data_IF_884848674152
#
_entry.id   IF_884848674152
#
_cell.length_a   1.000
_cell.length_b   1.000
_cell.length_c   1.000
_cell.angle_alpha   90.00
_cell.angle_beta   90.00
_cell.angle_gamma   90.00
#
_symmetry.space_group_name_H-M   'P 1'
#
loop_
_entity.id
_entity.type
_entity.pdbx_description
1 polymer ?
#
# COMPACT_ATOMS: atom_id res chain seq x y z
N UNK A 1 -16.83 -25.77 0.26
CA UNK A 1 -16.41 -26.41 1.03
C UNK A 1 -16.77 -27.44 2.05
N UNK A 2 -18.02 -27.25 2.22
CA UNK A 2 -18.41 -29.10 2.20
C UNK A 2 -18.71 -30.03 1.11
N UNK A 3 -18.63 -29.74 -0.40
CA UNK A 3 -18.58 -30.42 -1.04
C UNK A 3 -16.90 -30.95 -0.98
N UNK A 4 -15.59 -30.54 -0.80
CA UNK A 4 -14.23 -30.68 -0.54
C UNK A 4 -14.02 -31.47 0.63
N UNK A 5 -14.81 -31.34 1.74
CA UNK A 5 -14.64 -32.47 2.72
C UNK A 5 -15.23 -33.56 2.35
N UNK A 6 -16.07 -33.65 1.79
CA UNK A 6 -16.69 -34.92 1.56
C UNK A 6 -16.27 -35.79 0.30
N UNK A 7 -15.54 -35.50 -0.79
CA UNK A 7 -14.48 -35.89 -1.62
C UNK A 7 -13.03 -36.08 -0.52
N UNK A 8 -12.95 -35.89 0.54
CA UNK A 8 -11.59 -36.22 1.07
C UNK A 8 -11.76 -36.70 1.67
N UNK A 9 -12.76 -37.38 2.23
CA UNK A 9 -13.80 -38.55 3.15
C UNK A 9 -14.04 -39.83 2.66
N UNK A 10 -14.30 -39.95 1.18
CA UNK A 10 -14.73 -40.52 0.12
C UNK A 10 -13.35 -41.13 -0.46
N UNK A 11 -11.98 -40.21 -0.72
CA UNK A 11 -10.97 -40.75 -1.15
C UNK A 11 -9.96 -41.57 -0.09
N UNK A 12 -10.35 -41.52 1.11
CA UNK A 12 -9.24 -41.73 2.11
C UNK A 12 -10.04 -42.99 2.99
N UNK A 13 -11.59 -43.50 2.58
CA UNK A 13 -11.87 -45.04 2.39
C UNK A 13 -11.90 -45.43 1.17
N UNK A 14 -11.74 -45.07 0.30
CA UNK A 14 -11.10 -45.79 -1.20
C UNK A 14 -9.40 -46.78 -0.95
N UNK A 15 -9.02 -46.17 -0.07
CA UNK A 15 -6.99 -46.27 0.24
C UNK A 15 -6.73 -47.60 0.53
N UNK A 16 -8.36 -48.23 1.25
CA UNK A 16 -8.33 -49.24 2.35
C UNK A 16 -8.27 -51.00 1.57
N UNK A 17 -8.34 -50.69 -0.17
CA UNK A 17 -8.44 -51.45 -1.08
C UNK A 17 -7.46 -51.95 -1.79
N UNK A 18 -6.40 -51.43 -1.75
CA UNK A 18 -5.16 -50.88 -2.62
C UNK A 18 -4.13 -52.11 -2.33
N UNK A 19 -4.09 -52.98 -2.55
CA UNK A 19 -2.97 -53.73 -3.06
C UNK A 19 -2.79 -55.60 -2.39
N UNK A 20 -3.91 -56.33 -3.07
CA UNK A 20 -3.37 -57.65 -3.40
C UNK A 20 -3.16 -57.48 -4.71
N UNK A 21 -0.83 -57.55 -4.69
CA UNK A 21 -0.61 -58.03 -5.76
C UNK A 21 0.82 -58.67 -5.57
N UNK A 22 1.29 -60.05 -6.13
CA UNK A 22 1.95 -60.99 -5.80
C UNK A 22 3.53 -60.68 -5.79
N UNK A 23 4.92 -60.57 -5.31
CA UNK A 23 5.80 -61.12 -5.28
C UNK A 23 6.63 -61.00 -4.03
N UNK A 24 6.95 -62.16 -3.67
CA UNK A 24 8.36 -62.40 -3.01
C UNK A 24 8.57 -62.19 -1.84
N UNK A 25 8.83 -62.42 -0.61
CA UNK A 25 9.89 -62.35 0.38
C UNK A 25 9.44 -60.82 1.52
N UNK A 26 8.54 -60.77 2.04
CA UNK A 26 8.47 -60.56 3.59
C UNK A 26 6.99 -61.25 4.35
N UNK A 27 7.34 -61.76 5.15
CA UNK A 27 6.68 -62.59 6.20
C UNK A 27 6.54 -61.41 7.40
N UNK A 28 5.20 -61.29 7.67
CA UNK A 28 4.74 -60.83 9.39
C UNK A 28 4.78 -59.39 8.71
N UNK A 29 4.01 -58.37 8.13
CA UNK A 29 3.38 -56.72 9.00
C UNK A 29 1.94 -56.92 9.10
N UNK A 30 1.87 -56.58 10.91
CA UNK A 30 0.76 -56.52 11.27
C UNK A 30 -0.57 -55.48 10.34
N UNK A 31 -1.83 -55.92 9.71
CA UNK A 31 -2.60 -55.22 9.35
C UNK A 31 -2.96 -53.61 10.79
N UNK A 32 -2.50 -52.69 9.48
CA UNK A 32 -2.96 -51.51 10.58
C UNK A 32 -4.38 -51.13 9.69
N UNK A 33 -5.68 -51.03 11.02
CA UNK A 33 -6.97 -50.44 10.58
C UNK A 33 -7.42 -49.13 11.04
N UNK A 34 -7.65 -48.34 9.84
CA UNK A 34 -7.79 -46.55 10.21
C UNK A 34 -9.37 -47.13 10.79
N UNK A 35 -9.44 -46.65 12.38
CA UNK A 35 -11.08 -46.74 12.37
C UNK A 35 -12.00 -45.46 12.49
N UNK A 36 -11.18 -44.02 12.14
CA UNK A 36 -11.90 -42.91 12.21
C UNK A 36 -10.96 -42.00 11.96
N UNK A 37 -11.24 -41.07 11.00
CA UNK A 37 -10.78 -39.47 10.62
C UNK A 37 -11.31 -38.45 11.00
N UNK A 38 -11.18 -37.45 11.66
CA UNK A 38 -11.70 -36.09 12.08
C UNK A 38 -10.96 -34.93 11.22
N UNK A 39 -11.16 -33.98 10.38
CA UNK A 39 -10.82 -32.66 10.52
C UNK A 39 -11.56 -31.88 10.58
N UNK A 40 -10.60 -30.86 11.15
CA UNK A 40 -10.96 -29.67 12.13
C UNK A 40 -10.48 -28.76 11.66
N UNK A 41 -11.27 -27.48 10.96
CA UNK A 41 -10.54 -26.39 10.50
C UNK A 41 -10.04 -25.56 11.37
N UNK A 42 -9.21 -24.86 12.22
CA UNK A 42 -9.05 -23.50 12.96
C UNK A 42 -8.20 -22.56 12.37
N UNK A 43 -8.56 -21.29 12.25
CA UNK A 43 -7.38 -20.07 12.61
C UNK A 43 -6.43 -20.70 10.98
N UNK A 44 -7.01 -21.35 9.80
CA UNK A 44 -6.00 -21.63 8.74
C UNK A 44 -4.65 -22.75 8.76
N UNK A 45 -5.37 -23.23 9.79
CA UNK A 45 -4.76 -24.85 10.30
C UNK A 45 -5.61 -25.86 9.78
N UNK A 46 -5.12 -26.92 9.05
CA UNK A 46 -5.98 -28.06 8.78
C UNK A 46 -5.65 -29.01 9.69
N UNK A 47 -6.08 -29.62 11.16
CA UNK A 47 -5.79 -30.62 11.72
C UNK A 47 -6.49 -31.87 11.59
N UNK A 48 -5.53 -33.20 11.25
CA UNK A 48 -5.93 -34.53 10.78
C UNK A 48 -5.75 -35.33 11.93
N UNK A 49 -7.29 -35.75 12.77
CA UNK A 49 -6.91 -37.09 13.54
C UNK A 49 -6.60 -37.89 13.04
N UNK A 50 -6.07 -39.07 13.21
CA UNK A 50 -6.25 -40.33 12.70
C UNK A 50 -6.08 -41.41 13.99
N UNK A 51 -7.00 -42.04 14.04
CA UNK A 51 -7.28 -42.87 15.09
C UNK A 51 -7.16 -44.43 14.59
N UNK A 52 -5.70 -44.84 15.02
CA UNK A 52 -5.16 -45.49 14.84
C UNK A 52 -4.57 -47.01 16.23
N UNK A 53 -5.12 -48.17 15.71
CA UNK A 53 -5.10 -48.74 16.83
C UNK A 53 -3.95 -50.05 16.68
N UNK A 54 -2.51 -50.44 16.98
CA UNK A 54 -2.28 -51.82 16.97
C UNK A 54 -2.59 -52.38 18.20
N UNK A 55 -3.01 -53.67 18.57
CA UNK A 55 -3.43 -54.04 19.87
C UNK A 55 -2.71 -53.39 20.85
N UNK A 56 -2.81 -53.18 22.17
CA UNK A 56 -2.35 -52.11 23.19
C UNK A 56 -1.90 -50.67 23.10
N UNK A 57 -1.84 -49.74 21.70
CA UNK A 57 -1.75 -48.18 22.25
C UNK A 57 -2.57 -47.28 21.38
N UNK A 58 -2.97 -46.62 21.90
CA UNK A 58 -3.39 -45.22 20.94
C UNK A 58 -2.13 -44.30 20.32
N UNK A 59 -2.29 -44.18 19.83
CA UNK A 59 -1.45 -42.83 18.42
C UNK A 59 -2.19 -41.67 18.30
N UNK A 60 -1.84 -40.74 19.16
CA UNK A 60 -2.20 -39.53 18.50
C UNK A 60 -1.50 -39.10 17.80
N UNK A 61 -1.61 -38.35 16.49
CA UNK A 61 -0.76 -37.90 15.88
C UNK A 61 -0.98 -36.58 15.39
N UNK A 62 -0.65 -35.14 15.74
CA UNK A 62 -1.01 -33.98 15.73
C UNK A 62 -0.18 -33.68 14.46
N UNK A 63 -0.97 -33.47 13.49
CA UNK A 63 -0.16 -32.70 11.98
C UNK A 63 -0.93 -31.23 12.19
N UNK A 64 -0.24 -29.98 12.33
CA UNK A 64 0.08 -28.97 12.46
C UNK A 64 0.52 -28.38 10.89
N UNK A 65 -0.24 -27.16 10.40
CA UNK A 65 0.28 -26.87 8.99
C UNK A 65 -0.20 -25.11 9.09
N UNK A 66 1.28 -24.71 9.09
CA UNK A 66 0.75 -23.00 8.89
C UNK A 66 0.89 -22.63 7.11
N UNK A 67 0.28 -21.96 7.17
CA UNK A 67 -0.05 -21.23 5.70
C UNK A 67 1.80 -20.05 4.65
N UNK A 68 2.55 -20.12 5.95
CA UNK A 68 3.65 -19.59 5.31
C UNK A 68 4.75 -20.54 5.18
N UNK A 69 5.33 -21.15 4.74
CA UNK A 69 6.19 -21.98 3.79
C UNK A 69 6.43 -23.19 4.64
N UNK A 70 6.80 -24.38 3.59
CA UNK A 70 6.50 -25.44 4.50
C UNK A 70 8.31 -26.27 3.77
N UNK A 71 8.38 -25.19 5.07
CA UNK A 71 10.03 -26.12 5.19
C UNK A 71 10.63 -27.01 6.56
N UNK A 72 9.76 -27.04 7.32
CA UNK A 72 9.82 -28.09 8.43
C UNK A 72 8.21 -28.44 8.94
N UNK A 73 8.02 -29.72 8.60
CA UNK A 73 7.03 -30.41 8.56
C UNK A 73 7.43 -30.68 10.48
N UNK A 74 7.45 -30.29 11.59
CA UNK A 74 7.70 -30.82 13.04
C UNK A 74 6.49 -31.93 13.48
N UNK A 75 7.18 -33.19 13.28
CA UNK A 75 6.23 -34.32 13.56
C UNK A 75 6.56 -34.45 15.56
N UNK A 76 5.69 -34.39 16.52
CA UNK A 76 5.73 -34.00 17.89
C UNK A 76 4.59 -35.38 17.99
N UNK A 77 6.09 -36.60 18.06
CA UNK A 77 5.07 -37.76 18.68
C UNK A 77 5.09 -37.98 20.33
N UNK A 78 4.00 -37.23 20.78
CA UNK A 78 4.13 -37.32 22.20
C UNK A 78 4.27 -39.54 22.84
N UNK A 79 4.95 -39.50 23.09
CA UNK A 79 5.29 -41.21 23.85
C UNK A 79 5.06 -41.17 25.28
N UNK A 80 3.80 -42.07 25.71
CA UNK A 80 3.83 -42.11 26.90
C UNK A 80 5.02 -42.88 27.31
N UNK A 81 5.74 -42.70 28.63
CA UNK A 81 6.48 -43.32 29.12
C UNK A 81 6.98 -44.88 28.93
N UNK A 82 8.54 -45.25 28.66
CA UNK A 82 9.36 -46.06 28.63
C UNK A 82 8.81 -47.07 27.15
N UNK A 83 9.70 -47.16 26.22
CA UNK A 83 10.83 -48.50 25.95
C UNK A 83 11.25 -48.61 25.07
N UNK A 84 12.67 -48.69 24.95
CA UNK A 84 13.70 -48.86 23.53
C UNK A 84 13.79 -49.25 22.63
N UNK A 85 13.66 -49.43 21.46
CA UNK A 85 13.59 -50.33 20.17
C UNK A 85 13.95 -49.76 18.82
N UNK A 86 14.53 -49.95 18.21
CA UNK A 86 15.57 -49.09 16.61
C UNK A 86 14.60 -50.18 15.66
N UNK A 87 14.48 -49.62 14.21
CA UNK A 87 13.97 -49.57 12.80
C UNK A 87 12.67 -49.47 13.01
N UNK A 88 11.94 -48.88 11.66
CA UNK A 88 12.45 -47.92 10.84
C UNK A 88 11.57 -46.80 10.50
N UNK A 89 11.58 -45.45 10.86
CA UNK A 89 10.47 -44.57 10.25
C UNK A 89 10.43 -44.14 9.00
N UNK A 90 11.47 -44.57 8.34
CA UNK A 90 11.82 -44.18 6.65
C UNK A 90 10.52 -43.78 5.86
N UNK A 91 9.94 -44.81 5.48
CA UNK A 91 9.13 -46.05 5.03
C UNK A 91 7.62 -44.98 5.23
N UNK A 92 7.36 -44.37 6.29
CA UNK A 92 5.99 -43.51 6.30
C UNK A 92 6.07 -42.14 6.05
N UNK A 93 7.61 -41.57 6.49
CA UNK A 93 7.70 -40.18 6.12
C UNK A 93 7.58 -40.03 4.52
N UNK A 94 8.29 -40.92 3.72
CA UNK A 94 8.40 -41.16 2.22
C UNK A 94 6.69 -40.69 1.74
N UNK A 95 5.92 -41.95 1.97
CA UNK A 95 4.52 -41.74 1.92
C UNK A 95 3.74 -40.59 1.89
N UNK A 96 4.29 -40.04 3.37
CA UNK A 96 2.69 -39.13 3.38
C UNK A 96 3.57 -37.95 3.09
N UNK A 97 4.54 -37.37 2.47
CA UNK A 97 5.09 -36.55 2.05
C UNK A 97 4.79 -36.58 0.64
N UNK A 98 4.49 -37.46 -0.05
CA UNK A 98 3.80 -37.60 -2.00
C UNK A 98 2.74 -37.84 -1.64
N UNK A 99 2.14 -38.13 -0.90
CA UNK A 99 0.23 -37.54 -0.53
C UNK A 99 0.34 -36.35 -0.53
N UNK A 100 0.74 -35.84 0.56
CA UNK A 100 0.87 -34.43 0.89
C UNK A 100 0.71 -33.07 -0.49
N UNK A 101 1.68 -33.44 -1.14
CA UNK A 101 2.08 -33.25 -2.59
C UNK A 101 1.05 -32.94 -3.34
N UNK A 102 0.40 -34.05 -3.52
CA UNK A 102 -0.67 -34.62 -4.69
C UNK A 102 -2.06 -34.55 -3.94
N UNK A 103 -2.45 -33.85 -2.56
CA UNK A 103 -3.36 -33.56 -2.00
C UNK A 103 -3.47 -31.87 -1.90
N UNK A 104 -2.21 -31.46 -2.43
CA UNK A 104 -1.33 -29.86 -2.50
C UNK A 104 -2.13 -29.46 -3.84
N UNK A 105 -1.81 -30.19 -5.29
CA UNK A 105 -1.84 -30.17 -6.41
C UNK A 105 -4.32 -30.46 -6.45
N UNK A 106 -4.56 -31.21 -5.99
CA UNK A 106 -6.25 -31.35 -5.80
C UNK A 106 -6.89 -30.72 -4.63
N UNK A 107 -6.08 -29.95 -4.10
CA UNK A 107 -7.18 -29.31 -2.73
C UNK A 107 -6.65 -27.35 -3.52
N UNK A 108 -6.14 -27.04 -3.84
CA UNK A 108 -5.94 -26.08 -4.59
C UNK A 108 -6.64 -25.80 -5.59
N UNK A 109 -7.56 -24.98 -5.90
CA UNK A 109 -8.55 -24.21 -7.10
C UNK A 109 -7.55 -23.40 -7.64
N UNK A 110 -7.38 -24.39 -8.86
CA UNK A 110 -6.22 -23.97 -10.29
C UNK A 110 -6.14 -22.67 -9.86
N UNK A 111 -4.91 -22.13 -9.67
CA UNK A 111 -4.75 -20.37 -9.92
C UNK A 111 -5.23 -19.98 -11.55
N UNK A 112 -6.40 -19.03 -11.07
CA UNK A 112 -6.79 -18.52 -12.19
C UNK A 112 -5.90 -17.63 -13.03
N UNK A 113 -5.53 -16.65 -12.20
CA UNK A 113 -4.52 -15.17 -12.43
C UNK A 113 -3.56 -15.44 -11.53
N UNK A 114 -2.49 -14.38 -12.04
CA UNK A 114 -1.49 -14.09 -11.76
C UNK A 114 -0.87 -12.89 -11.46
N UNK A 115 -0.85 -12.45 -10.34
CA UNK A 115 -0.67 -10.86 -9.44
C UNK A 115 0.85 -10.55 -9.55
N UNK A 116 1.29 -10.09 -10.17
CA UNK A 116 2.55 -9.14 -9.14
C UNK A 116 2.65 -7.73 -8.85
N UNK A 117 2.90 -8.08 -7.54
CA UNK A 117 3.59 -7.10 -6.37
C UNK A 117 4.80 -6.24 -6.93
N UNK A 118 5.41 -5.29 -7.42
CA UNK A 118 5.91 -4.79 -8.00
C UNK A 118 6.67 -3.65 -6.96
N UNK A 119 7.95 -3.62 -6.68
CA UNK A 119 8.15 -2.52 -6.02
C UNK A 119 9.54 -2.38 -6.33
N UNK A 120 9.83 -1.26 -6.62
CA UNK A 120 11.25 -0.75 -6.55
C UNK A 120 11.56 0.21 -5.50
N UNK A 121 11.99 -0.92 -4.43
CA UNK A 121 12.68 -0.44 -3.24
C UNK A 121 14.21 0.48 -3.10
N UNK A 122 14.17 1.30 -3.81
CA UNK A 122 15.34 2.14 -3.39
C UNK A 122 15.66 2.92 -2.47
N UNK A 123 14.45 3.00 -1.73
CA UNK A 123 14.26 4.04 -1.13
C UNK A 123 13.00 4.82 0.32
N UNK A 124 12.79 3.71 0.33
CA UNK A 124 11.50 3.90 1.62
C UNK A 124 12.02 2.82 3.35
N UNK A 125 11.45 2.91 4.14
CA UNK A 125 11.49 1.49 5.13
C UNK A 125 10.43 0.96 4.66
N UNK A 126 10.02 -0.19 5.06
CA UNK A 126 8.82 -1.34 4.51
C UNK A 126 7.39 -0.78 4.65
N UNK A 127 6.60 0.18 4.56
CA UNK A 127 5.50 1.24 4.68
C UNK A 127 4.24 -0.25 4.58
N UNK A 128 4.46 -0.63 4.01
CA UNK A 128 3.87 -2.01 2.92
C UNK A 128 4.46 -3.47 3.29
N UNK A 129 5.05 -3.52 4.98
CA UNK A 129 6.01 -4.82 4.81
C UNK A 129 5.66 -6.32 4.78
N UNK A 130 4.29 -6.36 4.43
CA UNK A 130 3.78 -7.61 4.39
C UNK A 130 2.37 -7.68 3.34
N UNK A 131 2.54 -8.77 2.54
CA UNK A 131 1.59 -8.90 1.03
C UNK A 131 0.40 -9.66 1.93
N UNK A 132 0.36 -9.78 2.91
CA UNK A 132 -0.69 -11.45 3.47
C UNK A 132 -2.36 -10.59 3.42
N UNK A 133 -2.43 -9.14 3.89
CA UNK A 133 -3.73 -8.56 3.41
C UNK A 133 -4.39 -8.73 2.01
N UNK A 134 -3.66 -8.29 0.83
CA UNK A 134 -3.52 -8.50 -0.55
C UNK A 134 -3.94 -9.97 -0.68
N UNK A 135 -3.05 -10.97 -0.57
CA UNK A 135 -3.15 -12.37 -0.91
C UNK A 135 -4.15 -13.16 -0.52
N UNK A 136 -4.84 -12.51 1.37
CA UNK A 136 -5.67 -12.88 1.51
C UNK A 136 -7.15 -12.63 0.74
N UNK A 137 -7.55 -11.51 0.15
CA UNK A 137 -8.35 -10.84 -0.70
C UNK A 137 -8.41 -11.54 -2.15
N UNK A 138 -7.05 -11.58 -2.95
CA UNK A 138 -6.90 -12.02 -4.04
C UNK A 138 -7.03 -13.53 -4.17
N UNK A 139 -6.81 -14.47 -3.32
CA UNK A 139 -6.57 -15.83 -2.85
C UNK A 139 -8.58 -15.98 -3.67
N UNK A 140 -9.48 -15.08 -2.77
CA UNK A 140 -11.43 -14.91 -2.86
C UNK A 140 -11.50 -15.56 -4.57
N UNK A 141 -10.51 -15.06 -5.31
CA UNK A 141 -10.65 -14.92 -6.40
C UNK A 141 -9.98 -15.92 -7.60
N UNK A 142 -9.29 -16.60 -6.61
CA UNK A 142 -8.25 -17.92 -7.93
C UNK A 142 -7.08 -16.94 -7.82
N UNK A 143 -6.17 -16.16 -7.79
CA UNK A 143 -5.97 -15.17 -7.78
C UNK A 143 -4.04 -15.59 -7.31
N UNK A 144 -3.25 -15.71 -7.61
CA UNK A 144 -1.83 -15.72 -6.73
C UNK A 144 -1.10 -13.87 -6.88
N UNK A 145 -0.63 -14.38 -5.76
CA UNK A 145 0.15 -12.83 -5.45
C UNK A 145 1.87 -13.14 -5.87
N UNK A 146 2.24 -12.63 -6.19
CA UNK A 146 4.06 -12.41 -6.45
C UNK A 146 4.63 -11.20 -5.90
N UNK A 147 5.16 -10.83 -4.65
CA UNK A 147 6.51 -10.10 -4.79
C UNK A 147 7.67 -10.00 -5.01
N UNK A 148 8.16 -8.80 -5.99
CA UNK A 148 8.87 -8.85 -6.64
C UNK A 148 9.36 -7.01 -6.25
N UNK A 149 10.77 -7.62 -6.06
CA UNK A 149 11.60 -5.74 -6.39
C UNK A 149 12.39 -5.69 -7.31
N UNK A 150 11.84 -4.99 -8.28
CA UNK A 150 12.77 -4.20 -9.55
C UNK A 150 12.85 -3.20 -9.96
N UNK A 151 13.78 -3.16 -9.99
CA UNK A 151 14.95 -1.53 -10.07
C UNK A 151 15.07 -0.58 -11.44
N UNK A 152 14.49 -2.14 -12.49
CA UNK A 152 14.95 -1.66 -14.04
C UNK A 152 13.58 -2.13 -14.60
N UNK A 153 13.20 -1.68 -16.08
CA UNK A 153 12.23 -1.68 -16.39
C UNK A 153 12.13 -3.60 -17.14
N UNK A 154 13.44 -3.71 -16.96
CA UNK A 154 13.86 -5.26 -17.89
C UNK A 154 13.52 -5.90 -16.47
N UNK A 155 14.06 -6.02 -15.03
CA UNK A 155 13.55 -6.88 -14.23
C UNK A 155 12.10 -6.77 -13.90
N UNK A 156 11.05 -6.06 -14.12
CA UNK A 156 9.98 -5.57 -14.15
C UNK A 156 8.89 -6.57 -15.18
N UNK A 157 9.82 -6.71 -16.54
CA UNK A 157 9.31 -7.09 -17.88
C UNK A 157 9.61 -8.74 -17.96
N UNK A 158 10.74 -9.08 -17.43
CA UNK A 158 10.58 -10.24 -16.55
C UNK A 158 9.85 -11.24 -15.82
N UNK A 159 9.78 -10.14 -14.47
CA UNK A 159 9.15 -11.20 -13.81
C UNK A 159 7.42 -11.04 -13.92
N UNK A 160 7.35 -10.27 -14.79
CA UNK A 160 5.28 -9.87 -15.01
C UNK A 160 5.19 -10.35 -16.05
N UNK A 161 6.11 -11.03 -17.03
CA UNK A 161 5.65 -11.36 -18.63
C UNK A 161 4.49 -12.02 -18.90
N UNK A 162 3.93 -13.04 -17.49
CA UNK A 162 2.68 -13.61 -17.44
C UNK A 162 1.88 -13.48 -16.79
N UNK A 163 1.76 -11.90 -15.95
CA UNK A 163 1.16 -11.16 -14.93
C UNK A 163 -0.29 -10.97 -15.80
N UNK A 164 -1.55 -10.88 -15.03
CA UNK A 164 -2.94 -10.38 -15.56
C UNK A 164 -2.77 -9.15 -15.03
N UNK A 165 -2.67 -8.77 -13.44
CA UNK A 165 -2.43 -7.31 -12.99
C UNK A 165 -0.91 -7.05 -12.31
N UNK A 166 -0.55 -5.57 -11.91
CA UNK A 166 0.26 -5.23 -11.22
C UNK A 166 -0.08 -4.56 -10.19
N UNK A 167 0.16 -4.72 -8.91
CA UNK A 167 -0.04 -3.91 -7.81
C UNK A 167 1.19 -3.30 -7.80
N UNK A 168 0.87 -2.02 -8.06
CA UNK A 168 2.34 -1.24 -8.35
C UNK A 168 2.73 0.11 -6.91
N UNK A 169 4.07 0.04 -6.43
CA UNK A 169 4.56 0.71 -5.62
C UNK A 169 6.17 1.18 -6.02
N UNK A 170 5.81 2.14 -6.81
CA UNK A 170 6.61 3.06 -7.15
C UNK A 170 7.49 2.26 -8.32
N UNK A 171 7.85 1.24 -8.70
CA UNK A 171 7.68 0.84 -9.97
C UNK A 171 7.45 1.85 -11.08
N UNK A 172 8.42 2.15 -12.08
CA UNK A 172 8.31 2.83 -13.50
C UNK A 172 7.53 2.00 -14.41
N UNK A 173 6.40 2.14 -14.44
CA UNK A 173 5.68 1.30 -15.53
C UNK A 173 5.39 2.18 -16.94
N UNK A 174 6.47 2.34 -17.71
CA UNK A 174 6.32 3.15 -18.87
C UNK A 174 6.29 2.39 -19.75
N UNK A 175 5.93 2.64 -21.05
CA UNK A 175 5.11 2.70 -22.38
C UNK A 175 6.18 1.49 -23.22
N UNK A 176 7.02 0.86 -22.68
CA UNK A 176 8.47 0.20 -22.76
C UNK A 176 7.44 -1.27 -22.20
N UNK A 177 7.43 -0.89 -21.24
CA UNK A 177 6.65 -2.12 -19.77
C UNK A 177 5.65 -2.69 -20.60
N UNK A 178 4.68 -1.49 -20.52
CA UNK A 178 3.47 -2.10 -21.11
C UNK A 178 2.75 -2.86 -22.01
N UNK A 179 3.80 -2.28 -22.98
CA UNK A 179 4.10 -3.39 -24.28
C UNK A 179 4.44 -4.47 -24.51
N UNK A 180 5.45 -5.07 -23.45
CA UNK A 180 6.08 -6.18 -23.45
C UNK A 180 4.99 -6.99 -22.07
N UNK A 181 3.86 -6.65 -21.81
CA UNK A 181 2.69 -7.32 -20.86
C UNK A 181 1.78 -7.69 -21.69
N UNK A 182 1.48 -8.62 -22.29
CA UNK A 182 0.42 -8.84 -23.30
C UNK A 182 -1.11 -9.48 -22.48
N UNK A 183 -0.98 -9.88 -21.41
CA UNK A 183 -1.51 -10.68 -20.98
C UNK A 183 -2.28 -9.44 -19.39
N UNK A 184 -1.88 -7.93 -19.39
CA UNK A 184 -2.20 -7.10 -18.79
C UNK A 184 -3.24 -6.44 -18.49
N UNK A 185 -3.82 -6.77 -17.80
CA UNK A 185 -5.51 -6.35 -17.64
C UNK A 185 -5.51 -5.41 -16.79
N UNK A 186 -4.86 -4.95 -15.63
CA UNK A 186 -4.31 -3.82 -14.85
C UNK A 186 -3.38 -3.63 -14.16
N UNK A 187 -3.14 -1.95 -13.77
CA UNK A 187 -2.27 -1.49 -13.20
C UNK A 187 -3.10 -0.87 -11.98
N UNK A 188 -2.56 -1.58 -11.08
CA UNK A 188 -3.19 -0.73 -9.45
C UNK A 188 -2.18 -0.18 -8.83
N UNK A 189 -2.19 1.32 -8.64
CA UNK A 189 -1.10 1.75 -8.07
C UNK A 189 -1.23 1.89 -6.77
N UNK A 190 -0.41 2.05 -6.01
CA UNK A 190 -0.02 1.83 -3.96
C UNK A 190 -0.55 3.53 -3.88
N UNK A 191 -1.56 3.91 -3.93
CA UNK A 191 -2.01 5.34 -3.16
C UNK A 191 -2.80 6.42 -4.08
N UNK A 192 -2.78 7.54 -4.07
CA UNK A 192 -3.38 8.68 -4.97
C UNK A 192 -2.66 9.25 -5.94
N UNK A 193 -1.48 9.70 -6.28
CA UNK A 193 -0.37 9.88 -7.43
C UNK A 193 -0.46 8.87 -8.25
N UNK A 194 -0.09 8.60 -9.45
CA UNK A 194 -0.11 8.08 -10.72
C UNK A 194 0.85 8.34 -11.58
N UNK A 195 1.65 9.04 -11.01
CA UNK A 195 2.58 9.48 -12.39
C UNK A 195 3.77 8.57 -12.44
N UNK A 196 3.82 7.47 -11.83
CA UNK A 196 5.14 6.22 -12.23
C UNK A 196 4.69 5.59 -13.03
N UNK A 197 3.30 5.74 -14.11
CA UNK A 197 2.60 4.73 -14.80
C UNK A 197 2.38 5.73 -16.47
N UNK A 198 2.54 5.22 -17.20
CA UNK A 198 2.21 6.15 -18.52
C UNK A 198 0.91 5.50 -18.89
N UNK A 199 -0.19 6.43 -18.59
CA UNK A 199 -1.35 6.21 -18.76
C UNK A 199 -2.10 6.45 -20.08
N UNK A 200 -1.14 7.12 -21.25
CA UNK A 200 -1.51 7.18 -22.16
C UNK A 200 -1.33 5.27 -22.79
N UNK A 201 0.07 4.81 -22.62
CA UNK A 201 0.39 3.68 -23.12
C UNK A 201 -0.36 2.87 -22.30
N UNK A 202 -0.77 3.24 -21.24
CA UNK A 202 -1.71 1.76 -20.52
C UNK A 202 -3.11 1.44 -21.50
N UNK A 203 -3.62 3.05 -21.99
CA UNK A 203 -4.95 2.76 -23.21
C UNK A 203 -4.51 2.44 -24.47
N UNK A 204 -3.45 2.43 -24.63
CA UNK A 204 -2.97 2.10 -25.91
C UNK A 204 -3.13 0.25 -26.11
N UNK A 205 -2.79 -0.03 -24.35
CA UNK A 205 -2.03 -1.80 -24.38
C UNK A 205 -3.05 -2.40 -23.56
N UNK A 206 -4.56 -1.79 -23.90
CA UNK A 206 -6.02 -2.27 -23.68
C UNK A 206 -5.81 -2.30 -21.70
N UNK A 207 -4.64 -1.66 -21.29
CA UNK A 207 -4.43 -1.89 -19.48
C UNK A 207 -5.62 -0.43 -18.88
N UNK A 208 -6.06 -1.21 -17.68
CA UNK A 208 -6.74 -0.19 -16.93
C UNK A 208 -5.89 0.18 -15.72
N UNK A 209 -5.94 1.55 -15.23
CA UNK A 209 -4.95 2.53 -14.44
C UNK A 209 -5.81 2.39 -13.46
N UNK A 210 -5.38 1.85 -11.99
CA UNK A 210 -6.16 2.36 -10.82
C UNK A 210 -5.43 3.15 -10.24
N UNK A 211 -5.78 4.13 -9.31
CA UNK A 211 -5.07 3.95 -8.13
C UNK A 211 -6.62 4.70 -6.68
N UNK A 212 -6.25 5.06 -5.88
CA UNK A 212 -6.54 4.92 -5.15
C UNK A 212 -6.35 6.20 -3.93
N UNK A 213 -7.66 7.22 -4.25
CA UNK A 213 -7.66 8.22 -4.05
C UNK A 213 -8.45 8.52 -2.59
N UNK A 214 -9.15 7.58 -2.10
CA UNK A 214 -9.47 7.42 -1.26
C UNK A 214 -9.26 7.37 0.53
N UNK A 215 -7.67 6.54 0.06
CA UNK A 215 -7.35 5.96 1.63
C UNK A 215 -6.73 6.76 2.69
N UNK A 216 -6.27 7.92 2.57
CA UNK A 216 -5.82 8.73 2.91
C UNK A 216 -5.96 10.14 3.28
N UNK A 217 -7.30 10.57 2.85
CA UNK A 217 -8.27 12.08 2.67
C UNK A 217 -7.61 12.95 3.98
N UNK A 218 -7.86 12.09 5.01
CA UNK A 218 -8.07 12.28 6.87
C UNK A 218 -6.51 12.94 6.97
N UNK A 219 -5.75 11.78 6.95
CA UNK A 219 -4.26 11.82 7.32
C UNK A 219 -3.80 12.66 6.54
N UNK A 220 -3.73 12.89 5.34
CA UNK A 220 -3.09 14.08 4.31
C UNK A 220 -3.15 15.36 5.14
N UNK A 221 -5.24 15.43 4.94
CA UNK A 221 -5.45 17.26 5.37
C UNK A 221 -4.92 17.02 7.23
N UNK A 222 -4.74 16.03 8.26
CA UNK A 222 -4.07 16.51 9.40
C UNK A 222 -2.40 16.89 9.41
N UNK A 223 -1.65 16.18 8.24
CA UNK A 223 -0.47 16.46 7.96
C UNK A 223 -0.22 17.68 7.87
N UNK A 224 -0.93 18.10 6.81
CA UNK A 224 -0.88 19.98 6.14
C UNK A 224 -1.21 20.64 7.36
N UNK A 225 -2.69 20.15 8.43
CA UNK A 225 -2.51 21.29 9.47
C UNK A 225 -1.29 21.00 10.19
N UNK A 226 -0.99 19.84 11.16
CA UNK A 226 0.44 19.81 11.58
C UNK A 226 1.61 20.82 11.15
N UNK A 227 1.89 20.47 9.95
CA UNK A 227 3.10 21.46 9.26
C UNK A 227 2.62 22.85 9.52
N UNK A 228 1.15 23.18 9.22
CA UNK A 228 1.20 24.66 9.15
C UNK A 228 1.39 25.71 10.88
N UNK A 229 0.69 24.35 11.70
CA UNK A 229 0.47 24.72 12.94
C UNK A 229 2.06 24.76 13.49
N UNK A 230 2.92 23.57 13.29
CA UNK A 230 4.29 23.99 12.98
C UNK A 230 4.71 25.44 13.16
N UNK A 231 4.86 25.44 11.47
CA UNK A 231 5.12 26.61 11.18
C UNK A 231 4.77 28.15 12.19
N UNK A 232 3.65 28.27 12.30
CA UNK A 232 2.86 29.30 12.89
C UNK A 232 3.17 29.29 14.37
N UNK A 233 3.40 28.50 15.15
CA UNK A 233 4.12 28.83 16.46
C UNK A 233 5.43 28.42 16.73
N UNK A 234 5.91 28.09 15.82
CA UNK A 234 7.39 27.85 15.70
C UNK A 234 8.06 26.33 16.70
N UNK A 235 7.35 25.75 16.55
CA UNK A 235 7.59 24.68 17.32
C UNK A 235 8.57 23.97 17.69
N UNK A 236 9.04 23.43 16.05
CA UNK A 236 10.08 22.79 15.72
C UNK A 236 11.30 23.64 16.28
N UNK A 237 11.62 24.92 15.55
CA UNK A 237 13.07 25.75 15.99
C UNK A 237 12.86 25.69 17.40
N UNK A 238 11.66 26.27 18.27
CA UNK A 238 11.87 26.14 19.88
C UNK A 238 11.75 24.79 20.65
N UNK A 239 11.54 23.88 20.09
CA UNK A 239 12.09 22.47 20.57
C UNK A 239 13.45 22.40 20.51
N UNK A 240 14.50 22.70 19.11
CA UNK A 240 15.16 22.50 18.80
C UNK A 240 16.15 23.42 19.83
N UNK A 241 15.75 24.41 20.03
CA UNK A 241 16.70 25.27 20.97
C UNK A 241 16.63 25.36 22.45
N UNK A 242 15.80 24.83 22.69
CA UNK A 242 15.58 24.37 24.23
C UNK A 242 16.25 22.85 24.40
N UNK A 243 16.34 22.14 23.84
CA UNK A 243 17.55 20.87 23.91
C UNK A 243 18.75 21.43 23.48
N UNK A 244 18.90 22.77 22.83
CA UNK A 244 20.54 23.17 23.09
C UNK A 244 21.01 24.04 24.43
N UNK A 245 19.64 24.00 25.05
CA UNK A 245 20.08 24.84 26.43
C UNK A 245 19.54 26.32 26.42
N UNK A 246 19.23 26.88 25.24
CA UNK A 246 18.62 27.92 24.30
C UNK A 246 17.56 28.72 25.08
N UNK A 247 17.30 28.57 26.66
CA UNK A 247 16.03 29.02 27.23
C UNK A 247 15.74 30.67 26.74
N UNK A 248 16.29 31.27 27.29
CA UNK A 248 16.04 33.04 27.05
C UNK A 248 15.84 33.36 25.40
N UNK A 249 16.66 33.02 24.80
CA UNK A 249 16.86 33.13 23.14
C UNK A 249 15.34 32.68 22.72
N UNK A 250 14.64 31.44 22.49
CA UNK A 250 13.77 31.00 22.34
C UNK A 250 12.17 31.81 22.67
N UNK A 251 12.49 31.88 24.04
CA UNK A 251 11.22 32.63 24.83
C UNK A 251 11.19 34.08 24.16
N UNK A 252 12.43 34.62 23.68
CA UNK A 252 11.74 35.84 22.89
C UNK A 252 11.64 35.67 21.64
N UNK A 253 12.12 34.48 21.09
CA UNK A 253 11.95 34.11 19.09
C UNK A 253 10.48 34.11 19.18
N UNK A 254 9.59 33.27 19.97
CA UNK A 254 8.41 33.15 20.06
C UNK A 254 7.55 34.29 20.51
N UNK A 255 8.27 35.29 20.96
CA UNK A 255 6.89 36.25 20.41
C UNK A 255 6.62 36.50 18.78
N UNK A 256 7.21 36.51 18.74
CA UNK A 256 7.47 36.66 16.79
C UNK A 256 5.89 35.68 15.94
N UNK A 257 5.97 34.90 16.99
CA UNK A 257 4.61 33.60 16.33
C UNK A 257 3.14 34.45 16.29
N UNK A 258 2.65 34.46 14.74
CA UNK A 258 1.72 35.20 14.66
C UNK A 258 0.33 34.36 15.23
N UNK A 259 -0.65 35.29 15.58
CA UNK A 259 -2.19 34.47 16.38
C UNK A 259 -2.57 33.62 15.13
N UNK A 260 -3.06 32.74 15.04
CA UNK A 260 -3.77 31.62 13.64
C UNK A 260 -5.47 32.36 13.55
N UNK A 261 -5.41 32.85 14.52
CA UNK A 261 -7.11 34.01 14.33
C UNK A 261 -6.66 34.68 13.41
N UNK A 262 -7.89 34.97 12.55
CA UNK A 262 -8.08 35.72 11.46
C UNK A 262 -7.68 36.00 10.34
N UNK A 263 -6.41 35.18 10.54
CA UNK A 263 -5.55 35.05 9.49
C UNK A 263 -6.02 34.17 7.83
N UNK A 264 -5.51 34.13 6.72
CA UNK A 264 -5.55 33.26 5.81
C UNK A 264 -5.23 32.37 5.01
N UNK A 265 -5.98 31.27 5.36
CA UNK A 265 -4.87 29.94 4.41
C UNK A 265 -5.62 30.10 2.94
N UNK A 266 -4.84 29.94 1.86
CA UNK A 266 -5.21 30.15 0.52
C UNK A 266 -4.50 28.67 0.23
N UNK A 267 -5.88 27.46 -0.36
CA UNK A 267 -5.64 26.80 -0.85
C UNK A 267 -5.36 26.60 -2.47
N UNK A 268 -4.11 26.09 -3.03
CA UNK A 268 -3.99 25.78 -4.20
C UNK A 268 -4.55 24.09 -4.62
N UNK A 269 -5.64 24.23 -5.41
CA UNK A 269 -6.22 22.67 -5.21
C UNK A 269 -7.59 22.34 -3.95
N UNK A 270 -8.68 22.79 -4.56
CA UNK A 270 -9.48 22.81 -3.95
C UNK A 270 -10.33 21.07 -3.82
N UNK A 271 -9.79 20.03 -4.06
CA UNK A 271 -10.29 18.82 -4.01
C UNK A 271 -10.89 18.02 -2.80
N UNK A 272 -10.82 17.13 -2.19
CA UNK A 272 -11.22 16.38 -1.71
C UNK A 272 -10.36 16.82 -0.05
N UNK A 273 -9.25 16.71 -0.34
CA UNK A 273 -7.71 17.19 0.54
C UNK A 273 -8.33 18.40 1.27
N UNK A 274 -7.80 19.46 -0.19
CA UNK A 274 -8.31 20.85 0.51
C UNK A 274 -9.50 21.12 1.04
N UNK A 275 -10.74 20.89 1.09
CA UNK A 275 -12.03 20.84 1.41
C UNK A 275 -12.16 20.20 3.16
N UNK A 276 -10.91 19.03 2.98
CA UNK A 276 -11.10 18.63 4.62
C UNK A 276 -10.02 19.38 5.37
N UNK A 277 -8.98 20.26 4.67
CA UNK A 277 -7.80 21.10 5.71
C UNK A 277 -8.69 22.38 5.28
N UNK A 278 -9.37 23.07 4.30
CA UNK A 278 -10.36 23.91 4.94
C UNK A 278 -11.30 24.22 6.15
N UNK A 279 -11.83 23.07 6.32
CA UNK A 279 -12.90 22.33 7.25
C UNK A 279 -12.28 22.55 8.95
N UNK A 280 -11.31 22.06 8.85
CA UNK A 280 -10.01 22.05 10.28
C UNK A 280 -9.48 23.06 10.07
N UNK A 281 -8.90 24.07 9.04
CA UNK A 281 -8.22 25.26 9.36
C UNK A 281 -9.14 26.40 10.08
N UNK A 282 -10.55 26.52 9.35
CA UNK A 282 -11.55 27.08 10.12
C UNK A 282 -12.13 26.84 11.50
N UNK A 283 -11.84 26.03 11.86
CA UNK A 283 -11.89 25.39 13.56
C UNK A 283 -11.32 26.46 14.37
N UNK A 284 -9.57 26.97 13.75
CA UNK A 284 -8.68 27.44 13.90
C UNK A 284 -9.23 29.20 13.71
N UNK A 285 -10.21 29.55 13.02
CA UNK A 285 -10.36 30.70 12.78
C UNK A 285 -9.95 31.03 12.26
N UNK A 286 -9.41 30.52 10.96
CA UNK A 286 -8.98 30.70 9.92
C UNK A 286 -9.62 31.03 8.26
N UNK A 287 -9.50 32.38 8.06
CA UNK A 287 -10.27 32.16 6.31
C UNK A 287 -9.53 31.92 5.55
N UNK A 288 -10.39 31.07 4.50
CA UNK A 288 -10.08 29.89 3.74
C UNK A 288 -10.71 30.71 2.00
N UNK A 289 -9.78 31.25 1.11
CA UNK A 289 -9.54 31.29 0.05
C UNK A 289 -8.98 30.10 -0.76
N UNK A 290 -9.24 29.82 -2.39
CA UNK A 290 -9.12 28.89 -3.03
C UNK A 290 -8.47 29.60 -4.28
N UNK A 291 -7.72 28.35 -5.11
CA UNK A 291 -7.70 28.50 -6.70
C UNK A 291 -7.81 27.00 -6.96
N UNK A 292 -8.61 26.68 -7.87
CA UNK A 292 -9.07 25.60 -8.38
C UNK A 292 -9.84 25.80 -9.72
N UNK A 293 -9.00 25.68 -10.69
CA UNK A 293 -9.69 26.33 -12.30
C UNK A 293 -11.29 25.38 -12.93
N UNK A 294 -10.90 24.17 -12.10
CA UNK A 294 -11.85 22.65 -12.58
C UNK A 294 -13.05 22.81 -11.45
N UNK A 295 -13.00 23.84 -10.27
CA UNK A 295 -14.04 23.47 -9.00
C UNK A 295 -14.95 24.72 -9.66
N UNK A 296 -16.47 24.28 -9.55
CA UNK A 296 -17.34 24.79 -9.17
C UNK A 296 -17.43 25.90 -8.06
N UNK A 297 -18.19 27.24 -8.20
CA UNK A 297 -17.71 28.17 -7.41
C UNK A 297 -18.72 27.78 -6.34
N UNK A 298 -19.82 27.06 -6.29
CA UNK A 298 -21.03 27.12 -5.44
C UNK A 298 -20.55 25.91 -5.07
N UNK A 299 -19.97 24.77 -5.07
CA UNK A 299 -19.00 23.78 -4.36
C UNK A 299 -18.27 23.93 -3.26
N UNK A 300 -17.24 24.85 -3.83
CA UNK A 300 -16.08 25.48 -3.32
C UNK A 300 -17.30 26.51 -1.28
N UNK A 301 -18.34 27.33 -2.05
CA UNK A 301 -18.99 27.77 -1.26
C UNK A 301 -19.93 26.82 0.15
N UNK A 302 -19.67 25.63 -0.27
CA UNK A 302 -20.36 24.91 0.63
C UNK A 302 -19.65 24.33 1.33
N UNK A 303 -18.16 24.59 1.53
CA UNK A 303 -17.33 24.20 2.51
C UNK A 303 -16.65 25.71 3.19
N UNK A 304 -16.87 26.48 2.82
CA UNK A 304 -16.92 28.16 3.12
C UNK A 304 -15.54 28.68 2.74
N UNK A 305 -15.05 28.19 1.64
CA UNK A 305 -13.96 28.38 0.37
C UNK A 305 -14.43 29.70 -0.33
N UNK A 306 -13.70 30.66 -0.55
CA UNK A 306 -13.88 31.40 -1.70
C UNK A 306 -12.82 31.37 -2.54
N UNK A 307 -13.63 30.78 -3.94
CA UNK A 307 -12.10 30.88 -5.02
C UNK A 307 -12.06 32.28 -5.93
N UNK A 308 -11.02 32.63 -5.57
CA UNK A 308 -9.89 33.73 -6.64
C UNK A 308 -9.06 33.22 -7.05
N UNK A 309 -8.42 34.24 -8.01
CA UNK A 309 -7.60 33.81 -9.03
C UNK A 309 -6.12 33.42 -7.95
N UNK A 310 -5.13 32.78 -8.76
CA UNK A 310 -3.81 32.39 -7.90
C UNK A 310 -2.96 33.67 -7.61
N UNK A 311 -2.65 34.60 -8.16
CA UNK A 311 -1.89 35.87 -8.05
C UNK A 311 -2.40 36.52 -6.81
N UNK A 312 -3.76 37.02 -6.49
CA UNK A 312 -4.92 37.16 -5.57
C UNK A 312 -4.76 36.58 -4.31
N UNK A 313 -4.66 35.03 -4.22
CA UNK A 313 -4.42 34.08 -3.58
C UNK A 313 -2.85 33.97 -2.59
N UNK A 314 -2.48 34.12 -3.51
CA UNK A 314 -0.96 34.36 -3.29
C UNK A 314 -0.47 35.66 -2.09
N UNK A 315 -1.25 36.73 -2.60
CA UNK A 315 -0.74 38.20 -2.05
C UNK A 315 -2.37 37.91 -0.79
N UNK A 316 -3.25 37.85 -0.53
CA UNK A 316 -3.65 37.39 0.74
C UNK A 316 -3.53 36.55 1.44
N UNK A 317 -2.73 35.44 0.81
CA UNK A 317 -2.47 34.76 2.25
C UNK A 317 -1.40 34.78 3.07
N UNK A 318 -1.58 33.51 4.46
CA UNK A 318 -0.43 33.84 5.32
C UNK A 318 -0.34 32.57 5.50
N UNK A 319 -1.11 31.66 4.72
CA UNK A 319 -0.10 30.36 4.37
C UNK A 319 -0.93 29.82 3.26
N UNK A 320 0.22 29.22 2.28
CA UNK A 320 -0.50 28.45 1.45
C UNK A 320 -0.22 27.62 1.36
N UNK A 321 -1.66 26.49 0.80
CA UNK A 321 -1.14 25.43 1.24
C UNK A 321 -1.35 24.48 -0.21
N UNK A 322 -0.58 23.28 -0.60
CA UNK A 322 -0.57 23.04 -1.49
C UNK A 322 -0.83 21.60 -2.06
N UNK A 323 -2.30 21.55 -2.13
CA UNK A 323 -2.64 20.26 -2.73
C UNK A 323 -3.68 19.69 -4.02
N UNK A 324 -2.81 20.23 -5.13
CA UNK A 324 -3.07 19.68 -6.65
C UNK A 324 -2.44 18.62 -6.68
N UNK A 325 -3.01 18.02 -7.29
CA UNK A 325 -2.17 16.81 -8.31
C UNK A 325 -0.82 17.47 -9.29
N UNK A 326 -0.16 16.62 -9.28
CA UNK A 326 1.71 16.28 -10.16
C UNK A 326 0.86 16.56 -11.92
N UNK A 327 0.72 17.50 -12.59
CA UNK A 327 0.42 17.08 -14.01
C UNK A 327 1.61 18.40 -15.30
N UNK A 328 1.28 18.58 -16.25
CA UNK A 328 1.67 19.27 -16.91
C UNK A 328 1.49 21.01 -16.60
N UNK A 329 0.33 21.12 -15.80
CA UNK A 329 -0.42 22.55 -15.95
C UNK A 329 0.13 22.84 -14.33
N UNK A 330 0.06 22.06 -13.40
CA UNK A 330 0.42 22.13 -12.01
C UNK A 330 2.23 22.24 -11.81
N UNK A 331 2.94 21.04 -12.34
CA UNK A 331 4.16 21.15 -12.48
C UNK A 331 4.90 22.99 -12.04
N UNK A 332 5.90 23.11 -11.10
CA UNK A 332 6.44 24.11 -10.68
C UNK A 332 5.14 25.66 -10.94
N UNK A 333 4.00 25.62 -10.39
CA UNK A 333 2.70 26.08 -10.90
C UNK A 333 3.40 27.92 -9.89
N UNK A 334 4.45 27.45 -8.43
CA UNK A 334 4.84 27.81 -7.53
C UNK A 334 6.29 28.18 -7.96
N UNK A 335 6.51 28.86 -8.75
CA UNK A 335 8.08 29.30 -9.36
C UNK A 335 8.81 30.66 -8.21
N UNK A 336 9.93 31.62 -8.88
CA UNK A 336 10.28 32.15 -8.08
C UNK A 336 9.09 33.55 -8.39
N UNK A 337 8.50 33.77 -9.38
CA UNK A 337 7.47 35.20 -9.63
C UNK A 337 6.75 34.89 -8.43
N UNK A 338 5.56 33.58 -8.10
CA UNK A 338 4.75 33.45 -7.54
C UNK A 338 5.41 33.61 -5.63
N UNK A 339 6.44 33.07 -5.85
CA UNK A 339 6.67 33.24 -4.37
C UNK A 339 7.31 34.47 -3.91
N UNK A 340 7.90 35.31 -5.26
CA UNK A 340 7.72 36.69 -4.95
C UNK A 340 6.38 37.37 -4.52
N UNK A 341 4.85 36.81 -4.84
CA UNK A 341 3.71 37.35 -4.70
C UNK A 341 3.25 37.43 -3.30
N UNK A 342 4.18 36.39 -2.35
CA UNK A 342 3.65 36.15 -1.29
C UNK A 342 4.17 37.61 -0.33
N UNK A 343 3.47 36.84 0.85
CA UNK A 343 3.59 37.90 1.60
C UNK A 343 5.23 37.70 2.54
N UNK A 344 6.21 38.57 3.17
CA UNK A 344 7.03 38.23 3.82
C UNK A 344 6.55 37.27 4.77
N UNK A 345 5.59 37.22 5.71
CA UNK A 345 5.40 36.84 6.68
C UNK A 345 4.79 35.11 6.43
N UNK A 346 4.45 35.24 5.26
CA UNK A 346 3.76 34.28 4.16
C UNK A 346 4.65 32.82 4.62
N UNK A 347 3.83 31.56 4.99
CA UNK A 347 4.26 30.03 5.12
C UNK A 347 4.21 29.46 3.80
N UNK A 348 4.74 28.54 3.33
CA UNK A 348 4.01 27.56 2.45
C UNK A 348 4.67 26.09 2.82
N UNK A 349 2.95 25.48 2.73
CA UNK A 349 3.01 24.07 2.87
C UNK A 349 2.72 23.53 1.99
N UNK A 350 3.46 22.45 1.60
CA UNK A 350 3.61 21.31 0.56
C UNK A 350 3.39 19.74 1.20
N UNK A 351 2.29 19.50 0.83
CA UNK A 351 1.83 18.18 1.23
C UNK A 351 1.09 17.31 -0.31
N UNK A 352 1.56 18.10 -1.37
CA UNK A 352 0.70 17.62 -2.32
C UNK A 352 2.03 16.78 -3.59
N UNK A 353 2.95 17.35 -4.09
CA UNK A 353 4.15 16.71 -4.73
C UNK A 353 4.96 17.82 -4.67
N UNK A 354 6.16 17.12 -4.61
CA UNK A 354 7.28 18.87 -4.47
C UNK A 354 7.38 19.21 -5.63
N UNK A 355 7.59 19.05 -6.89
CA UNK A 355 7.61 19.50 -8.32
C UNK A 355 6.31 20.55 -8.28
N UNK A 356 5.25 20.51 -7.69
CA UNK A 356 4.07 21.29 -7.36
C UNK A 356 4.65 23.13 -7.47
N UNK A 357 6.12 22.55 -6.65
CA UNK A 357 6.56 23.87 -6.45
C UNK A 357 8.34 23.90 -7.17
N UNK A 358 9.03 24.89 -7.39
CA UNK A 358 10.38 24.53 -7.98
C UNK A 358 11.48 25.34 -6.82
N UNK A 359 11.55 23.88 -6.13
CA UNK A 359 12.83 23.79 -5.30
C UNK A 359 13.34 24.71 -5.20
N UNK A 360 14.76 24.78 -5.98
CA UNK A 360 15.36 25.94 -6.28
C UNK A 360 15.11 27.33 -6.07
N UNK A 361 14.07 27.47 -6.37
CA UNK A 361 13.08 28.87 -6.11
C UNK A 361 12.75 28.91 -5.12
N UNK A 362 12.45 27.84 -4.11
CA UNK A 362 11.77 27.79 -3.18
C UNK A 362 12.76 28.01 -1.78
N UNK A 363 13.84 27.18 -2.62
CA UNK A 363 15.56 27.34 -1.52
C UNK A 363 15.82 28.46 -1.90
N UNK A 364 16.01 29.84 -2.65
CA UNK A 364 16.22 31.05 -2.71
C UNK A 364 15.01 32.00 -2.26
N UNK A 365 13.76 31.76 -1.93
CA UNK A 365 13.08 32.78 -1.39
C UNK A 365 13.60 32.13 0.32
N UNK A 366 13.88 31.06 0.56
CA UNK A 366 13.50 31.23 1.99
C UNK A 366 14.71 31.36 2.37
N UNK A 367 15.77 31.69 1.60
CA UNK A 367 17.18 32.09 1.91
C UNK A 367 17.23 33.81 2.04
N UNK A 368 16.75 33.98 1.08
CA UNK A 368 16.31 35.78 0.60
C UNK A 368 15.16 36.43 1.81
N UNK A 369 14.37 35.60 2.48
CA UNK A 369 13.02 35.75 3.21
C UNK A 369 12.45 36.50 2.61
N UNK A 370 12.00 35.81 1.46
CA UNK A 370 10.82 36.47 0.26
C UNK A 370 9.93 35.82 1.28
N UNK A 371 9.50 35.15 1.61
CA UNK A 371 8.38 34.37 2.21
C UNK A 371 9.26 34.02 4.23
N UNK A 372 8.48 33.69 5.06
CA UNK A 372 8.75 33.48 6.17
C UNK A 372 9.95 31.98 6.41
N UNK A 373 8.83 31.35 6.44
CA UNK A 373 9.28 29.57 5.97
C UNK A 373 8.53 28.57 5.50
N UNK A 374 8.62 27.75 5.24
CA UNK A 374 7.91 26.57 4.60
C UNK A 374 7.81 25.31 5.43
N UNK A 375 6.53 24.48 5.62
CA UNK A 375 6.13 23.31 5.78
C UNK A 375 6.11 21.82 4.57
N UNK A 376 7.23 21.00 4.27
CA UNK A 376 7.14 20.26 3.00
C UNK A 376 7.14 18.95 3.97
N UNK A 377 6.20 18.14 3.16
CA UNK A 377 6.33 16.66 3.46
C UNK A 377 7.09 16.12 2.05
N UNK A 378 7.26 16.69 0.80
CA UNK A 378 7.37 16.26 -0.59
C UNK A 378 8.25 17.00 -0.73
N UNK A 379 9.46 16.46 -1.54
CA UNK A 379 10.81 16.95 -2.46
C UNK A 379 10.08 16.75 -3.87
N UNK A 380 11.46 17.19 -4.48
CA UNK A 380 11.22 17.23 -6.70
C UNK A 380 11.95 16.47 -6.77
N UNK A 381 13.43 15.64 -5.89
CA UNK A 381 14.02 14.58 -5.65
C UNK A 381 13.55 13.45 -4.52
N UNK A 382 13.54 12.37 -4.75
CA UNK A 382 12.98 11.77 -3.43
C UNK A 382 13.85 10.54 -3.74
N UNK A 383 15.01 10.17 -2.71
CA UNK A 383 14.88 10.88 -1.23
C UNK A 383 15.15 11.76 -1.01
N UNK A 384 15.72 13.04 -0.48
CA UNK A 384 16.26 13.98 -0.57
C UNK A 384 17.85 13.62 -0.11
N UNK A 385 18.52 14.51 -0.52
CA UNK A 385 20.52 14.26 -0.83
C UNK A 385 19.96 14.62 0.29
N UNK A 386 21.21 14.43 1.23
CA UNK A 386 22.07 14.44 2.28
C UNK A 386 22.66 16.13 2.21
N UNK A 387 23.03 16.89 0.84
CA UNK A 387 23.42 18.26 1.10
C UNK A 387 22.38 18.82 0.77
N UNK A 388 20.83 18.42 0.28
CA UNK A 388 19.58 19.74 0.18
C UNK A 388 19.63 20.38 1.16
N UNK A 389 19.99 21.80 0.52
CA UNK A 389 20.35 22.92 1.52
C UNK A 389 18.96 23.08 2.65
N UNK A 390 17.52 22.68 2.18
CA UNK A 390 16.22 22.62 2.97
C UNK A 390 16.62 21.97 4.24
N UNK A 391 17.03 20.64 4.48
CA UNK A 391 17.71 20.14 5.82
C UNK A 391 18.46 20.88 6.31
N UNK A 392 18.88 22.37 6.32
CA UNK A 392 19.72 22.95 6.96
C UNK A 392 19.18 24.40 7.03
N UNK A 393 18.11 24.70 6.75
CA UNK A 393 17.35 25.96 7.00
C UNK A 393 16.26 25.84 8.53
N UNK A 394 16.53 26.86 9.72
CA UNK A 394 16.15 26.62 10.93
C UNK A 394 14.34 27.02 10.27
N UNK A 395 13.68 27.79 9.05
CA UNK A 395 12.51 28.28 8.69
C UNK A 395 12.36 27.28 7.92
N UNK A 396 12.32 25.91 7.97
CA UNK A 396 12.02 24.71 7.34
C UNK A 396 11.51 23.90 8.28
N UNK A 397 10.13 23.14 8.34
CA UNK A 397 9.84 21.86 8.67
C UNK A 397 9.63 20.85 7.54
N UNK A 398 10.10 19.93 7.81
CA UNK A 398 10.39 18.43 6.80
C UNK A 398 9.94 17.60 7.57
N UNK A 399 9.07 16.63 6.78
CA UNK A 399 9.05 15.57 6.71
C UNK A 399 9.05 14.36 5.51
N UNK A 400 9.73 13.10 5.60
CA UNK A 400 9.52 12.02 4.60
C UNK A 400 8.53 11.69 4.11
N UNK A 401 7.59 12.02 3.23
CA UNK A 401 6.50 11.95 2.61
C UNK A 401 5.78 11.27 3.57
N UNK A 402 5.16 11.19 4.39
CA UNK A 402 4.95 10.50 5.49
C UNK A 402 3.64 10.94 5.66
N UNK A 403 2.73 11.93 5.27
CA UNK A 403 1.46 12.65 5.44
C UNK A 403 0.50 11.48 5.33
N UNK A 404 0.42 10.73 4.24
CA UNK A 404 -0.52 9.53 4.05
C UNK A 404 -0.36 8.63 4.86
N UNK A 405 0.61 8.12 5.75
CA UNK A 405 0.84 7.11 6.56
C UNK A 405 -0.04 7.20 8.29
N UNK A 406 -1.04 5.94 7.92
CA UNK A 406 -1.48 5.85 9.42
C UNK A 406 -1.98 3.99 9.42
N UNK A 407 -1.18 3.49 10.70
CA UNK A 407 -2.07 2.18 10.45
C UNK A 407 -3.11 1.79 10.20
N UNK A 408 -3.95 2.51 10.25
CA UNK A 408 -5.82 2.81 9.38
C UNK A 408 -5.28 2.94 8.00
N UNK A 409 -4.53 3.78 7.69
CA UNK A 409 -4.52 4.37 5.90
C UNK A 409 -4.15 2.87 5.35
N UNK A 410 -2.50 2.75 6.22
CA UNK A 410 -1.96 1.62 5.00
C UNK A 410 -2.81 -0.22 4.71
N UNK A 411 -3.58 -0.15 6.24
CA UNK A 411 -4.33 -1.16 5.98
C UNK A 411 -6.24 -0.97 5.00
N UNK A 412 -6.74 0.28 5.09
CA UNK A 412 -7.51 0.50 4.15
C UNK A 412 -6.30 0.85 2.86
N UNK A 413 -5.45 1.00 2.14
CA UNK A 413 -5.07 0.99 0.95
C UNK A 413 -4.73 -0.58 0.32
N UNK A 414 -4.02 -1.24 1.20
CA UNK A 414 -3.88 -2.44 0.95
C UNK A 414 -5.02 -3.22 0.22
N UNK A 415 -5.97 -3.11 1.39
CA UNK A 415 -7.40 -3.91 1.15
C UNK A 415 -8.33 -3.64 -0.14
N UNK A 416 -8.06 -1.99 -0.56
CA UNK A 416 -8.84 -1.29 -1.54
C UNK A 416 -7.93 -1.84 -2.94
N UNK A 417 -6.64 -1.60 -2.77
CA UNK A 417 -6.11 -2.42 -4.17
C UNK A 417 -5.97 -3.63 -4.31
N UNK A 418 -6.08 -4.33 -3.43
CA UNK A 418 -6.31 -6.09 -3.66
C UNK A 418 -8.04 -6.20 -4.03
N UNK A 419 -8.49 -5.38 -3.74
CA UNK A 419 -10.27 -4.94 -3.93
C UNK A 419 -10.34 -5.06 -5.47
N UNK A 420 -9.53 -3.80 -6.03
CA UNK A 420 -9.28 -3.14 -7.39
C UNK A 420 -9.50 -4.35 -8.48
N UNK A 421 -7.66 -4.76 -7.90
CA UNK A 421 -7.06 -5.32 -9.17
C UNK A 421 -8.38 -6.86 -8.87
N UNK A 422 -9.18 -7.31 -7.68
CA UNK A 422 -10.03 -8.37 -8.05
C UNK A 422 -11.32 -8.09 -8.90
N UNK A 423 -11.57 -6.81 -9.09
CA UNK A 423 -12.86 -6.47 -9.87
C UNK A 423 -12.63 -6.82 -11.13
N UNK A 424 -11.40 -6.21 -11.61
CA UNK A 424 -11.32 -6.04 -12.62
C UNK A 424 -10.78 -7.59 -13.82
N UNK A 425 -10.13 -8.21 -12.51
CA UNK A 425 -9.69 -9.77 -12.71
C UNK A 425 -11.17 -10.42 -13.02
N UNK A 426 -12.25 -10.26 -12.11
CA UNK A 426 -13.80 -10.83 -12.26
C UNK A 426 -13.89 -10.18 -13.51
N UNK A 427 -13.75 -9.07 -13.97
CA UNK A 427 -14.33 -8.77 -15.29
C UNK A 427 -15.37 -7.43 -14.77
N UNK A 428 -15.43 -7.04 -13.76
CA UNK A 428 -15.72 -5.52 -13.14
C UNK A 428 -15.21 -4.24 -13.45
N UNK A 429 -15.92 -3.34 -13.47
CA UNK A 429 -15.41 -1.93 -13.50
C UNK A 429 -14.62 -1.85 -11.67
N UNK A 430 -13.63 -1.07 -11.94
CA UNK A 430 -12.84 -0.72 -10.63
C UNK A 430 -13.54 0.51 -10.41
N UNK A 431 -13.84 0.69 -8.98
CA UNK A 431 -14.40 2.27 -8.72
C UNK A 431 -13.23 3.48 -9.08
N UNK A 432 -12.60 3.59 -8.99
CA UNK A 432 -11.69 4.76 -9.18
C UNK A 432 -10.32 4.38 -10.51
N UNK A 433 -10.99 4.32 -11.38
CA UNK A 433 -9.73 4.17 -12.68
C UNK A 433 -9.43 5.70 -13.68
N UNK A 434 -7.98 6.06 -14.23
CA UNK A 434 -7.63 6.99 -14.61
C UNK A 434 -8.05 7.20 -16.17
N UNK A 435 -7.65 6.64 -16.53
CA UNK A 435 -7.79 6.18 -18.10
C UNK A 435 -9.40 6.50 -18.40
N UNK A 436 -10.19 7.19 -18.79
CA UNK A 436 -11.50 6.90 -18.98
C UNK A 436 -11.60 6.93 -20.69
N UNK A 437 -10.31 6.46 -21.39
CA UNK A 437 -10.83 6.37 -22.84
C UNK A 437 -10.36 4.71 -23.10
N UNK A 438 -10.14 3.84 -22.06
CA UNK A 438 -9.82 2.50 -22.24
C UNK A 438 -11.12 2.05 -22.30
N UNK A 439 -12.62 2.72 -21.77
CA UNK A 439 -13.59 2.18 -21.91
C UNK A 439 -14.09 1.61 -22.73
N UNK A 440 -13.75 1.83 -24.04
CA UNK A 440 -14.33 1.37 -25.56
C UNK A 440 -13.63 0.21 -25.55
N UNK A 441 -12.44 -0.20 -25.02
CA UNK A 441 -11.64 -1.16 -25.55
C UNK A 441 -11.56 -2.23 -25.23
N UNK A 442 -12.56 -2.54 -23.30
CA UNK A 442 -12.08 -3.55 -22.91
C UNK A 442 -13.73 -3.76 -22.64
N UNK A 443 -14.03 -5.03 -22.42
CA UNK A 443 -15.67 -5.94 -21.60
C UNK A 443 -15.41 -5.87 -20.52
N UNK A 444 -16.15 -5.13 -19.31
CA UNK A 444 -15.92 -4.89 -18.34
C UNK A 444 -17.78 -4.29 -17.89
N UNK A 445 -18.41 -5.71 -17.20
CA UNK A 445 -19.79 -4.89 -16.53
C UNK A 445 -19.50 -4.10 -14.97
N UNK A 446 -20.61 -2.95 -14.89
CA UNK A 446 -20.63 -2.36 -13.70
C UNK A 446 -21.33 -3.56 -12.54
N UNK A 447 -20.25 -2.85 -12.04
CA UNK A 447 -21.34 -3.16 -10.60
C UNK A 447 -22.71 -2.88 -9.54
N UNK A 448 -23.81 -3.50 -9.87
CA UNK A 448 -25.12 -3.41 -9.86
C UNK A 448 -25.27 -2.49 -8.50
#
# INVERSE_FOLDING_TARGET
>A
MESNLERVISKASMLNEVRKTPTNKIHNVPLLRLLSSEAVMVAGTISLRLFIVPRLKTIIAHCSFNRCGFSNARLKVQQSKKLTWQWPCFIIGISLQLEAKSLKEELMPETRFRVMRVENKFHLPPVVATIEVETGELAKVSADVVEVDCKTEDEIIEAAKDADALLVVFAPITRRVLSSLPKLRVAVRYGVGYDTIDVDAATDNNVIVVNIPDFCLEEVSDHAMALLLACARLLVSSTGGLKQGRWGEFQTETTKAPALFEQTLGLVGCGNIGRLTAKKAQCFGLKTIGYDPYLDKSVAEKHGITLVSLPELLKDSDYVCLQTPLNKETRHIIGEKELKQMKPTAYLINTARGAVADEPALIKALRERWIAGAGLDVFEVEPIGADNPLLKMENVVLTPHCAANSSTSLQRLKLSVAREAARVLTGKWPRYWVNKDVKPRVNLVRED
#
